data_IF_795401751971
#
_entry.id   IF_795401751971
#
_cell.length_a   1.000
_cell.length_b   1.000
_cell.length_c   1.000
_cell.angle_alpha   90.00
_cell.angle_beta   90.00
_cell.angle_gamma   90.00
#
_symmetry.space_group_name_H-M   'P 1'
#
loop_
_entity.id
_entity.type
_entity.pdbx_description
1 polymer ?
#
# COMPACT_ATOMS: atom_id res chain seq x y z
N UNK A 1 10.85 2.90 -19.07
CA UNK A 1 10.19 2.57 -18.16
C UNK A 1 9.63 3.22 -17.03
N UNK A 2 10.27 4.32 -16.59
CA UNK A 2 9.45 5.29 -15.59
C UNK A 2 7.92 5.17 -15.72
N UNK A 3 7.18 5.07 -16.58
CA UNK A 3 5.74 4.93 -16.72
C UNK A 3 4.92 3.88 -16.36
N UNK A 4 5.43 2.39 -16.42
CA UNK A 4 5.86 0.71 -15.99
C UNK A 4 5.78 1.35 -14.42
N UNK A 5 6.52 1.87 -14.03
CA UNK A 5 6.99 2.24 -12.46
C UNK A 5 5.70 2.64 -11.52
N UNK A 6 5.28 4.09 -12.24
CA UNK A 6 4.42 5.04 -12.32
C UNK A 6 2.94 4.29 -12.35
N UNK A 7 2.59 3.00 -13.09
CA UNK A 7 1.10 2.30 -13.70
C UNK A 7 1.53 1.33 -12.20
N UNK A 8 2.16 0.75 -11.82
CA UNK A 8 2.48 -0.43 -10.81
C UNK A 8 2.31 0.24 -9.05
N UNK A 9 3.02 1.97 -9.10
CA UNK A 9 2.75 2.02 -8.07
C UNK A 9 1.28 2.85 -7.78
N UNK A 10 0.89 3.35 -8.94
CA UNK A 10 -0.41 4.35 -8.73
C UNK A 10 -1.72 2.69 -8.10
N UNK A 11 -1.50 1.56 -8.43
CA UNK A 11 -2.30 0.63 -8.21
C UNK A 11 -2.10 -0.43 -7.13
N UNK A 12 -0.72 0.16 -6.60
CA UNK A 12 -0.21 -0.52 -5.47
C UNK A 12 -0.82 0.32 -4.47
N UNK A 13 -1.15 1.87 -5.00
CA UNK A 13 -1.62 2.84 -3.63
C UNK A 13 -3.31 3.19 -3.47
N UNK A 14 -4.01 2.06 -4.46
CA UNK A 14 -4.84 2.21 -4.36
C UNK A 14 -5.70 0.67 -3.29
N UNK A 15 -4.32 -0.25 -3.14
CA UNK A 15 -4.56 -0.98 -2.06
C UNK A 15 -4.54 -0.18 -0.75
N UNK A 16 -3.22 0.34 -0.80
CA UNK A 16 -2.81 1.38 0.54
C UNK A 16 -4.26 2.06 0.79
N UNK A 17 -4.91 2.93 0.07
CA UNK A 17 -6.15 3.47 0.26
C UNK A 17 -7.13 2.49 1.08
N UNK A 18 -7.53 1.63 1.02
CA UNK A 18 -8.23 0.78 1.60
C UNK A 18 -7.76 0.45 2.94
N UNK A 19 -6.05 0.15 3.26
CA UNK A 19 -5.77 -0.15 4.27
C UNK A 19 -5.75 1.28 5.46
N UNK A 20 -5.82 2.44 4.60
CA UNK A 20 -5.75 4.04 5.82
C UNK A 20 -7.27 4.03 5.97
N UNK A 21 -8.04 3.32 5.22
CA UNK A 21 -9.58 3.01 6.03
C UNK A 21 -9.91 2.22 6.98
N UNK A 22 -8.78 1.09 6.85
CA UNK A 22 -9.09 0.75 8.11
C UNK A 22 -8.55 1.09 9.55
N UNK A 23 -7.47 2.18 9.16
CA UNK A 23 -7.18 2.93 10.23
C UNK A 23 -8.21 3.66 10.75
N UNK A 24 -9.03 4.34 10.20
CA UNK A 24 -9.91 5.03 10.39
C UNK A 24 -11.11 4.77 11.10
N UNK A 25 -11.53 3.27 10.46
CA UNK A 25 -12.73 2.76 10.97
C UNK A 25 -12.32 2.12 12.51
N UNK A 26 -10.52 1.52 12.36
CA UNK A 26 -10.23 0.87 13.72
C UNK A 26 -10.26 1.75 14.80
N UNK A 27 -10.31 3.65 14.62
CA UNK A 27 -10.46 4.52 15.70
C UNK A 27 -11.88 4.27 16.03
N UNK A 28 -12.26 3.86 17.54
CA UNK A 28 -12.93 3.70 18.18
C UNK A 28 -13.05 5.62 19.22
N UNK A 29 -13.90 5.97 18.98
CA UNK A 29 -13.82 7.53 19.52
C UNK A 29 -14.25 7.50 21.16
N UNK A 30 -14.85 6.57 21.55
CA UNK A 30 -15.34 5.89 22.80
C UNK A 30 -14.24 5.12 23.70
N UNK A 31 -13.13 5.10 22.91
CA UNK A 31 -12.21 3.99 23.24
C UNK A 31 -10.91 4.51 23.66
N UNK A 32 -10.31 5.10 25.17
CA UNK A 32 -9.08 5.72 25.04
C UNK A 32 -8.05 4.64 25.19
N UNK A 33 -8.67 3.40 24.60
CA UNK A 33 -7.32 2.41 24.42
C UNK A 33 -7.01 2.41 23.10
N UNK A 34 -6.96 3.57 22.36
CA UNK A 34 -6.50 3.53 20.92
C UNK A 34 -5.65 4.39 20.59
N UNK A 35 -4.84 5.00 21.39
CA UNK A 35 -3.95 6.46 21.58
C UNK A 35 -3.00 5.54 21.34
N UNK A 36 -2.77 5.40 19.89
CA UNK A 36 -0.93 5.04 19.85
C UNK A 36 -0.76 3.29 18.65
N UNK A 37 -1.81 2.79 18.69
CA UNK A 37 -2.34 1.41 17.75
C UNK A 37 -2.95 1.73 16.66
N UNK A 38 -3.20 2.16 16.15
CA UNK A 38 -3.87 2.39 14.71
C UNK A 38 -4.53 1.17 14.28
N UNK A 39 -3.92 0.27 14.43
CA UNK A 39 -4.15 -1.18 13.70
C UNK A 39 -4.80 -2.23 14.58
N UNK A 40 -4.86 -1.47 16.17
CA UNK A 40 -5.23 -2.78 16.45
C UNK A 40 -6.66 -3.36 16.87
N UNK A 41 -7.51 -2.61 16.27
CA UNK A 41 -8.99 -2.51 16.55
C UNK A 41 -9.69 -2.98 15.46
N UNK A 42 -10.53 -3.89 15.67
CA UNK A 42 -11.89 -3.96 14.45
C UNK A 42 -10.91 -4.89 13.38
N UNK A 43 -9.73 -5.38 13.33
CA UNK A 43 -8.89 -5.93 12.26
C UNK A 43 -9.82 -6.95 12.12
N UNK A 44 -10.73 -8.20 13.25
CA UNK A 44 -11.40 -9.35 12.88
C UNK A 44 -12.08 -8.81 12.27
N UNK A 45 -13.60 -7.66 11.96
CA UNK A 45 -14.32 -7.32 11.57
C UNK A 45 -14.08 -6.76 10.17
N UNK A 46 -13.77 -5.54 9.84
CA UNK A 46 -13.43 -4.95 8.77
C UNK A 46 -12.10 -5.00 8.41
N UNK A 47 -11.35 -5.18 8.99
CA UNK A 47 -9.77 -5.12 8.78
C UNK A 47 -8.95 -6.17 8.15
N UNK A 48 -9.55 -7.24 8.56
CA UNK A 48 -9.66 -8.93 7.90
C UNK A 48 -9.11 -8.42 6.18
N UNK A 49 -10.99 -8.22 5.46
CA UNK A 49 -11.04 -7.98 4.07
C UNK A 49 -9.48 -6.85 3.30
N UNK A 50 -9.64 -5.72 4.15
CA UNK A 50 -9.06 -4.41 3.28
C UNK A 50 -7.32 -4.81 3.69
N UNK A 51 -6.66 -6.00 5.07
CA UNK A 51 -5.54 -6.22 4.90
C UNK A 51 -5.42 -7.26 3.74
N UNK A 52 -6.35 -7.96 3.33
CA UNK A 52 -6.00 -9.18 2.28
C UNK A 52 -6.00 -8.22 0.99
N UNK A 53 -6.75 -7.58 0.63
CA UNK A 53 -6.82 -6.17 -0.43
C UNK A 53 -5.17 -5.90 -0.66
N UNK A 54 -4.87 -5.54 0.58
CA UNK A 54 -3.59 -4.86 0.81
C UNK A 54 -2.34 -5.93 -0.03
N UNK A 55 -2.65 -7.13 0.33
CA UNK A 55 -1.60 -8.48 -0.61
C UNK A 55 -1.97 -8.14 -1.79
N UNK A 56 -2.71 -7.58 -2.85
CA UNK A 56 -2.86 -7.54 -3.73
C UNK A 56 -1.80 -6.60 -4.63
N UNK A 57 -0.81 -5.67 -3.88
CA UNK A 57 -0.10 -5.08 -4.33
C UNK A 57 1.04 -6.09 -4.69
N UNK A 58 1.89 -5.36 -5.90
CA UNK A 58 2.72 -6.27 -6.67
C UNK A 58 4.19 -5.05 -6.83
N UNK A 59 5.09 -5.81 -6.98
CA UNK A 59 6.59 -5.66 -7.55
C UNK A 59 6.95 -6.15 -8.89
N UNK A 60 6.26 -6.61 -9.83
CA UNK A 60 6.27 -7.10 -10.75
C UNK A 60 7.23 -6.01 -11.88
N UNK A 61 6.93 -5.15 -11.80
CA UNK A 61 7.17 -4.16 -12.37
C UNK A 61 9.00 -3.77 -12.02
N UNK A 62 9.09 -3.87 -10.90
CA UNK A 62 10.69 -3.58 -10.09
C UNK A 62 11.31 -5.04 -10.47
N UNK A 63 10.75 -6.09 -10.15
CA UNK A 63 12.03 -7.52 -10.38
C UNK A 63 12.24 -7.24 -11.89
N UNK A 64 11.00 -6.82 -12.55
CA UNK A 64 11.30 -7.09 -14.27
C UNK A 64 12.61 -5.91 -14.92
N UNK A 65 12.65 -5.10 -14.55
CA UNK A 65 13.53 -4.05 -14.72
C UNK A 65 14.40 -3.30 -13.85
N UNK A 66 14.74 -4.11 -12.65
CA UNK A 66 15.70 -4.36 -11.86
C UNK A 66 16.90 -3.50 -12.74
N UNK A 67 17.53 -4.39 -13.51
CA UNK A 67 18.52 -4.39 -13.93
C UNK A 67 18.63 -2.94 -14.53
N UNK A 68 17.89 -2.28 -14.97
CA UNK A 68 17.96 -1.04 -15.67
C UNK A 68 17.58 0.17 -15.10
N UNK A 69 17.30 -0.15 -13.52
CA UNK A 69 17.53 1.18 -12.53
C UNK A 69 18.49 2.17 -12.86
N UNK A 70 19.98 1.29 -13.09
CA UNK A 70 21.14 2.15 -13.38
C UNK A 70 20.90 3.42 -14.83
N UNK A 71 19.39 3.01 -15.41
CA UNK A 71 19.46 4.30 -16.75
C UNK A 71 18.82 5.40 -16.03
N UNK A 72 18.01 5.18 -14.93
CA UNK A 72 17.52 6.25 -14.43
C UNK A 72 18.18 7.12 -13.47
N UNK A 73 17.78 8.17 -13.52
CA UNK A 73 18.37 9.49 -12.53
C UNK A 73 19.04 8.70 -10.87
N UNK A 74 19.45 9.35 -9.67
CA UNK A 74 20.09 8.56 -8.78
C UNK A 74 18.39 8.64 -7.60
N UNK A 75 17.71 9.99 -8.26
CA UNK A 75 16.75 10.29 -7.33
C UNK A 75 15.77 9.20 -7.66
N UNK A 76 15.50 8.96 -8.71
CA UNK A 76 14.73 8.15 -9.15
C UNK A 76 14.48 6.70 -8.32
N UNK A 77 15.68 6.13 -8.49
CA UNK A 77 16.74 4.32 -7.83
C UNK A 77 16.36 4.99 -6.73
N UNK A 78 16.79 5.98 -5.84
CA UNK A 78 16.85 5.65 -4.57
C UNK A 78 15.32 5.67 -4.02
N UNK A 79 13.75 7.00 -4.68
CA UNK A 79 12.79 6.73 -4.12
C UNK A 79 12.05 5.46 -4.50
N UNK A 80 12.51 4.29 -5.60
CA UNK A 80 12.32 3.39 -6.11
C UNK A 80 12.46 2.45 -5.11
N UNK A 81 13.98 1.98 -4.92
CA UNK A 81 14.27 1.39 -3.92
C UNK A 81 13.63 1.41 -2.71
N UNK A 82 13.79 2.72 -2.04
CA UNK A 82 13.49 3.18 -0.50
C UNK A 82 11.56 2.31 -0.61
N UNK A 83 10.83 2.79 -1.91
CA UNK A 83 9.22 2.44 -2.14
C UNK A 83 9.07 0.68 -1.98
N UNK A 84 9.90 0.34 -2.57
CA UNK A 84 9.63 -1.49 -2.58
C UNK A 84 9.97 -2.08 -1.64
N UNK A 85 11.12 -1.50 -0.74
CA UNK A 85 11.96 -1.78 0.41
C UNK A 85 10.51 -1.76 1.26
N UNK A 86 10.47 -0.44 1.38
CA UNK A 86 8.69 -0.11 2.72
C UNK A 86 7.75 -1.20 2.00
N UNK A 87 7.19 -1.45 0.50
CA UNK A 87 6.31 -2.46 0.42
C UNK A 87 6.73 -3.94 1.02
N UNK A 88 7.72 -3.97 1.01
CA UNK A 88 8.24 -5.59 1.32
C UNK A 88 7.68 -5.96 2.77
N UNK A 89 8.06 -4.79 3.32
CA UNK A 89 7.95 -5.27 5.07
C UNK A 89 6.87 -5.16 5.62
N UNK A 90 6.00 -3.85 5.03
CA UNK A 90 4.87 -3.95 5.30
C UNK A 90 3.54 -5.32 5.04
N UNK A 91 3.88 -5.59 3.46
CA UNK A 91 3.64 -6.88 2.92
C UNK A 91 4.03 -8.13 4.20
N UNK A 92 4.98 -8.27 4.66
CA UNK A 92 5.05 -9.28 5.67
C UNK A 92 4.60 -9.06 6.82
N UNK A 93 4.39 -7.76 7.30
CA UNK A 93 3.67 -7.68 8.40
C UNK A 93 1.84 -7.79 8.39
N UNK A 94 1.40 -7.81 7.49
CA UNK A 94 0.07 -8.12 6.77
C UNK A 94 -0.13 -9.74 6.79
N UNK A 95 0.88 -10.31 6.07
CA UNK A 95 0.56 -12.06 6.24
C UNK A 95 0.99 -12.42 7.84
N UNK A 96 1.92 -11.21 8.62
CA UNK A 96 1.42 -11.89 9.90
C UNK A 96 0.89 -11.88 10.40
N UNK A 97 -0.08 -10.85 10.55
CA UNK A 97 -1.18 -10.27 11.09
C UNK A 97 -2.32 -11.11 10.40
N UNK A 98 -2.59 -11.57 8.97
CA UNK A 98 -3.92 -12.10 8.82
C UNK A 98 -3.72 -13.54 9.50
N UNK A 99 -2.25 -14.11 9.65
CA UNK A 99 -2.19 -15.58 9.75
C UNK A 99 -2.60 -15.68 11.40
N UNK A 100 -1.89 -15.05 12.23
CA UNK A 100 -2.48 -14.61 13.30
C UNK A 100 -3.64 -14.44 13.66
N UNK A 101 -4.66 -14.03 12.69
CA UNK A 101 -6.13 -13.49 12.77
C UNK A 101 -7.06 -15.46 12.23
N UNK A 102 -5.97 -15.89 11.43
CA UNK A 102 -6.56 -17.26 11.67
C UNK A 102 -6.31 -18.36 12.51
N UNK A 103 -5.21 -17.94 13.10
CA UNK A 103 -4.43 -19.31 14.17
C UNK A 103 -5.78 -19.05 15.35
N UNK A 104 -5.98 -17.63 15.68
CA UNK A 104 -7.08 -17.19 16.65
C UNK A 104 -8.09 -17.74 17.29
N UNK A 105 -8.96 -17.91 18.21
CA UNK A 105 -10.61 -17.95 18.10
C UNK A 105 -10.95 -17.15 19.02
N UNK A 106 -9.74 -15.71 19.93
CA UNK A 106 -9.68 -14.57 20.08
C UNK A 106 -10.32 -13.85 19.45
N UNK A 107 -11.15 -12.81 20.26
CA UNK A 107 -11.80 -11.77 19.88
C UNK A 107 -10.54 -10.54 19.55
N UNK A 108 -9.67 -10.47 20.08
CA UNK A 108 -8.17 -10.03 20.15
C UNK A 108 -7.29 -10.32 20.17
N UNK A 109 -6.93 -9.84 18.60
CA UNK A 109 -5.36 -10.54 18.18
C UNK A 109 -4.42 -9.76 18.41
N UNK A 110 -3.06 -10.11 19.04
CA UNK A 110 -1.96 -9.89 19.46
C UNK A 110 -1.26 -9.30 17.82
N UNK A 111 -1.36 -7.61 17.93
CA UNK A 111 -0.70 -7.72 16.21
C UNK A 111 0.16 -6.18 16.81
N UNK A 112 0.82 -6.14 15.89
CA UNK A 112 1.78 -5.30 15.79
C UNK A 112 1.41 -3.78 15.47
N UNK A 113 0.58 -2.81 15.87
CA UNK A 113 -0.15 -1.80 14.95
C UNK A 113 0.73 -0.95 14.73
N UNK A 114 1.76 -0.93 15.64
CA UNK A 114 2.90 0.63 15.58
C UNK A 114 3.95 -0.16 13.78
N UNK A 115 4.14 -1.10 14.09
CA UNK A 115 5.35 -1.70 13.32
C UNK A 115 4.14 -1.69 11.60
N UNK A 116 2.92 -1.56 11.79
CA UNK A 116 1.91 -1.69 10.73
C UNK A 116 1.73 -0.54 10.15
N UNK A 117 1.39 0.37 11.28
CA UNK A 117 1.83 1.88 11.09
C UNK A 117 2.78 2.37 10.34
N UNK A 118 3.75 2.56 10.91
CA UNK A 118 5.29 2.76 10.37
C UNK A 118 5.56 2.52 9.08
N UNK A 119 5.57 1.30 8.94
CA UNK A 119 5.50 0.60 7.36
C UNK A 119 4.47 1.71 6.57
N UNK A 120 3.20 1.16 6.37
CA UNK A 120 2.35 2.28 6.14
C UNK A 120 2.28 3.08 5.47
N UNK A 121 2.76 3.87 6.58
CA UNK A 121 3.07 5.57 6.32
C UNK A 121 4.34 5.70 5.05
N UNK A 122 4.99 4.84 6.16
CA UNK A 122 6.46 5.30 4.96
C UNK A 122 6.18 5.02 3.21
N UNK A 123 5.38 3.31 3.12
CA UNK A 123 5.28 3.43 1.87
C UNK A 123 3.88 4.44 1.26
N UNK A 124 3.30 4.45 2.27
CA UNK A 124 2.16 5.41 1.48
C UNK A 124 2.66 6.72 0.97
N UNK A 125 3.93 7.41 1.82
CA UNK A 125 4.29 8.58 1.63
C UNK A 125 5.07 8.39 0.62
N UNK A 126 6.03 7.60 0.51
CA UNK A 126 6.95 7.49 -0.98
C UNK A 126 6.43 7.27 -1.98
N UNK A 127 4.79 6.22 -1.99
CA UNK A 127 3.94 6.33 -3.34
C UNK A 127 3.43 7.76 -3.90
N UNK A 128 3.17 8.76 -2.72
CA UNK A 128 2.70 10.01 -2.94
C UNK A 128 3.76 10.76 -3.94
N UNK A 129 5.16 10.42 -2.85
CA UNK A 129 6.28 11.43 -3.78
C UNK A 129 6.35 10.84 -5.33
N UNK A 130 6.55 9.64 -5.36
CA UNK A 130 6.40 8.83 -6.65
C UNK A 130 5.92 9.25 -7.74
N UNK A 131 4.26 9.08 -7.55
CA UNK A 131 3.22 9.32 -8.13
C UNK A 131 3.43 11.18 -8.63
N UNK A 132 3.70 11.90 -7.79
CA UNK A 132 3.47 13.55 -7.92
C UNK A 132 4.98 13.36 -9.20
N UNK A 133 5.80 12.63 -8.80
CA UNK A 133 7.16 12.95 -10.01
C UNK A 133 6.72 12.30 -11.01
N UNK A 134 5.67 11.24 -10.92
CA UNK A 134 5.42 10.53 -12.65
C UNK A 134 4.28 11.12 -12.75
N UNK A 135 3.59 12.23 -12.75
CA UNK A 135 2.10 12.60 -12.90
C UNK A 135 1.83 12.48 -14.38
N UNK A 136 3.13 13.50 -14.83
CA UNK A 136 2.89 13.58 -16.03
C UNK A 136 2.71 12.54 -17.02
N UNK A 137 3.27 11.44 -16.63
CA UNK A 137 3.31 9.96 -17.43
C UNK A 137 2.06 9.61 -17.28
N UNK A 138 1.80 9.30 -16.40
CA UNK A 138 -0.02 9.31 -15.49
C UNK A 138 -1.12 10.15 -16.69
N UNK A 139 -1.14 11.15 -17.06
CA UNK A 139 -1.58 12.24 -17.71
C UNK A 139 -1.59 11.95 -18.97
N UNK A 140 -0.16 11.71 -19.76
CA UNK A 140 0.21 11.17 -20.69
C UNK A 140 -0.51 10.08 -21.50
N UNK A 141 -1.02 9.20 -20.75
CA UNK A 141 -1.36 7.64 -21.40
C UNK A 141 -3.08 8.21 -21.72
N UNK A 142 -3.40 7.76 -23.16
CA UNK A 142 -5.02 8.00 -23.58
C UNK A 142 -5.94 7.08 -22.53
N UNK A 143 -7.09 8.19 -22.08
CA UNK A 143 -7.76 7.35 -21.42
C UNK A 143 -8.28 6.26 -22.43
N UNK A 144 -9.15 5.51 -21.45
CA UNK A 144 -9.65 4.05 -21.64
C UNK A 144 -10.09 4.49 -23.04
N UNK A 145 -10.02 3.69 -24.60
CA UNK A 145 -11.48 3.93 -25.63
C UNK A 145 -12.68 3.70 -24.90
N UNK A 146 -12.71 2.57 -24.55
CA UNK A 146 -14.00 1.99 -24.16
C UNK A 146 -14.63 3.27 -23.15
N UNK A 147 -14.04 3.66 -22.35
CA UNK A 147 -14.58 4.88 -21.53
C UNK A 147 -15.24 5.88 -22.85
N UNK A 148 -14.79 6.80 -23.57
CA UNK A 148 -15.31 7.39 -24.47
C UNK A 148 -16.67 6.54 -25.14
N UNK A 149 -16.47 5.40 -25.56
CA UNK A 149 -17.37 4.83 -26.62
C UNK A 149 -18.50 4.62 -25.74
N UNK A 150 -18.73 4.25 -24.38
CA UNK A 150 -19.69 4.44 -23.40
C UNK A 150 -20.21 5.33 -23.39
N UNK A 151 -20.05 6.82 -23.95
CA UNK A 151 -20.55 7.93 -23.52
C UNK A 151 -21.23 8.40 -24.64
N UNK A 152 -21.42 7.76 -25.75
CA UNK A 152 -21.75 8.13 -27.41
C UNK A 152 -23.12 7.16 -27.70
#
# INVERSE_FOLDING_TARGET
>A
IRTMFAYEIANNHRALTFLDKTRNIGFDENSEHFVGEPFAINVKSLGGPRLQIALNQTDKVFKAYFSELSKLDKEDVTLLMDYYHEQSILLECVKSTLQKMKSSNDIKVDIDGYLLEEHFMNEFNLSNILLKRYSHLLSQHPKKPETKDLHN
#
